data_IF_453409041114
#
_entry.id   IF_453409041114
#
_cell.length_a   1.000
_cell.length_b   1.000
_cell.length_c   1.000
_cell.angle_alpha   90.00
_cell.angle_beta   90.00
_cell.angle_gamma   90.00
#
_symmetry.space_group_name_H-M   'P 1'
#
loop_
_entity.id
_entity.type
_entity.pdbx_description
1 polymer ?
#
# COMPACT_ATOMS: atom_id res chain seq x y z
N UNK A 1 21.15 -20.87 49.31
CA UNK A 1 21.66 -21.02 47.94
C UNK A 1 20.34 -20.16 47.07
N UNK A 2 19.50 -20.29 46.93
CA UNK A 2 18.55 -20.88 46.22
C UNK A 2 17.88 -19.17 45.72
N UNK A 3 17.95 -18.27 47.02
CA UNK A 3 17.65 -16.85 46.96
C UNK A 3 18.79 -16.19 45.51
N UNK A 4 20.05 -16.78 45.90
CA UNK A 4 21.31 -15.80 44.56
C UNK A 4 20.70 -16.45 43.21
N UNK A 5 20.23 -17.51 42.85
CA UNK A 5 19.98 -18.25 41.62
C UNK A 5 18.45 -17.45 41.05
N UNK A 6 17.68 -17.11 41.85
CA UNK A 6 16.48 -16.71 41.59
C UNK A 6 17.04 -14.88 40.69
N UNK A 7 17.85 -14.39 41.42
CA UNK A 7 18.04 -13.09 41.54
C UNK A 7 19.03 -12.76 40.15
N UNK A 8 19.84 -14.24 39.76
CA UNK A 8 20.53 -14.24 38.47
C UNK A 8 19.28 -14.21 37.18
N UNK A 9 18.92 -15.48 37.74
CA UNK A 9 17.38 -15.32 36.39
C UNK A 9 16.37 -14.40 36.32
N UNK A 10 16.71 -13.45 37.32
CA UNK A 10 15.46 -12.33 36.92
C UNK A 10 16.21 -11.39 35.98
N UNK A 11 17.79 -11.17 36.13
CA UNK A 11 18.71 -10.56 35.63
C UNK A 11 18.62 -10.72 33.95
N UNK A 12 19.01 -12.30 34.23
CA UNK A 12 18.87 -12.69 32.91
C UNK A 12 17.87 -12.28 31.75
N UNK A 13 16.99 -12.34 32.42
CA UNK A 13 15.20 -12.79 31.99
C UNK A 13 14.92 -10.91 31.61
N UNK A 14 15.19 -9.80 32.12
CA UNK A 14 15.18 -8.92 32.36
C UNK A 14 16.12 -8.18 31.20
N UNK A 15 17.53 -8.70 30.93
CA UNK A 15 18.37 -8.49 30.33
C UNK A 15 17.68 -8.92 28.59
N UNK A 16 17.27 -10.46 28.81
CA UNK A 16 16.79 -10.83 27.48
C UNK A 16 15.43 -10.00 26.63
N UNK A 17 14.86 -9.78 27.56
CA UNK A 17 13.19 -8.94 27.35
C UNK A 17 13.59 -7.87 26.85
N UNK A 18 14.82 -7.13 27.34
CA UNK A 18 15.45 -5.53 26.70
C UNK A 18 15.98 -5.43 25.62
N UNK A 19 16.92 -6.59 25.25
CA UNK A 19 17.55 -6.97 24.18
C UNK A 19 16.27 -7.13 23.16
N UNK A 20 15.36 -7.63 23.31
CA UNK A 20 14.62 -8.55 21.98
C UNK A 20 13.92 -7.19 21.90
N UNK A 21 13.42 -6.26 22.82
CA UNK A 21 12.53 -4.95 22.73
C UNK A 21 13.25 -4.10 21.79
N UNK A 22 14.78 -3.93 22.45
CA UNK A 22 15.22 -2.78 21.38
C UNK A 22 15.65 -3.69 19.92
N UNK A 23 15.55 -4.77 19.37
CA UNK A 23 15.69 -5.93 18.50
C UNK A 23 14.54 -4.80 17.25
N UNK A 24 13.29 -5.21 18.13
CA UNK A 24 12.05 -5.02 17.38
C UNK A 24 11.85 -3.27 17.17
N UNK A 25 11.81 -2.58 18.07
CA UNK A 25 12.01 -1.12 17.75
C UNK A 25 13.49 -0.50 16.73
N UNK A 26 14.53 -0.97 16.56
CA UNK A 26 15.54 -1.04 15.66
C UNK A 26 14.90 -1.87 14.22
N UNK A 27 13.78 -2.45 14.39
CA UNK A 27 12.98 -3.50 13.28
C UNK A 27 12.09 -2.41 12.54
N UNK A 28 11.54 -1.73 13.95
CA UNK A 28 10.81 -0.91 13.15
C UNK A 28 11.14 0.41 12.65
N UNK A 29 11.93 1.34 12.87
CA UNK A 29 12.66 2.07 12.58
C UNK A 29 13.27 2.14 10.98
N UNK A 30 13.53 0.86 10.57
CA UNK A 30 13.92 0.23 9.29
C UNK A 30 12.79 -0.26 8.43
N UNK A 31 11.81 -0.58 9.25
CA UNK A 31 10.44 -0.48 8.10
C UNK A 31 10.05 0.95 8.05
N UNK A 32 9.94 1.83 8.82
CA UNK A 32 9.66 3.16 8.43
C UNK A 32 10.13 4.12 7.47
N UNK A 33 11.50 3.40 7.73
CA UNK A 33 12.64 4.36 6.16
C UNK A 33 12.24 3.50 5.25
N UNK A 34 11.84 2.46 4.84
CA UNK A 34 11.57 2.04 3.25
C UNK A 34 12.43 1.14 3.10
N UNK A 35 13.25 0.13 4.28
CA UNK A 35 14.24 -0.66 4.04
C UNK A 35 13.28 -1.93 3.57
N UNK A 36 14.01 -2.59 2.68
CA UNK A 36 13.32 -4.34 1.84
C UNK A 36 14.86 -5.21 2.50
N UNK A 37 14.22 -6.17 3.66
CA UNK A 37 15.19 -6.88 4.37
C UNK A 37 15.62 -8.21 2.75
N UNK A 38 14.43 -8.22 1.67
CA UNK A 38 14.76 -9.42 0.90
C UNK A 38 16.23 -9.40 0.18
N UNK A 39 16.69 -8.04 -0.03
CA UNK A 39 17.34 -7.54 -1.11
C UNK A 39 18.79 -6.62 -0.18
N UNK A 40 18.19 -6.12 0.68
CA UNK A 40 18.93 -5.07 1.51
C UNK A 40 19.42 -3.60 1.21
N UNK A 41 18.16 -3.37 0.42
CA UNK A 41 17.81 -2.07 -0.43
C UNK A 41 16.86 -1.04 0.21
N UNK A 42 16.93 0.30 0.56
CA UNK A 42 16.02 1.41 0.31
C UNK A 42 14.74 1.56 -0.62
N UNK A 43 13.61 1.25 -0.40
CA UNK A 43 12.50 1.79 -1.43
C UNK A 43 12.91 3.03 -2.69
N UNK A 44 13.39 3.97 -2.21
CA UNK A 44 13.61 4.77 -2.70
C UNK A 44 14.77 4.71 -4.18
N UNK A 45 15.86 3.80 -3.57
CA UNK A 45 16.72 3.74 -4.20
C UNK A 45 16.44 2.51 -5.27
N UNK A 46 15.28 1.70 -5.40
CA UNK A 46 14.66 0.75 -6.21
C UNK A 46 13.71 0.94 -7.05
N UNK A 47 12.91 2.24 -6.80
CA UNK A 47 11.59 2.63 -7.83
C UNK A 47 11.41 4.08 -8.05
N UNK A 48 11.64 4.34 -9.32
CA UNK A 48 11.10 5.75 -9.63
C UNK A 48 9.95 6.02 -9.05
N UNK A 49 9.51 7.46 -9.50
CA UNK A 49 8.23 7.69 -9.33
C UNK A 49 7.33 7.31 -10.64
N UNK A 50 7.61 7.54 -11.91
CA UNK A 50 7.12 6.90 -12.96
C UNK A 50 6.84 5.48 -13.41
N UNK A 51 7.87 4.73 -12.55
CA UNK A 51 7.54 3.08 -12.37
C UNK A 51 6.70 3.15 -11.43
N UNK A 52 6.44 3.55 -10.24
CA UNK A 52 5.21 3.51 -9.42
C UNK A 52 3.67 3.69 -9.88
N UNK A 53 4.04 4.88 -10.67
CA UNK A 53 2.52 5.71 -11.12
C UNK A 53 1.66 4.13 -12.85
N UNK A 54 3.07 3.71 -13.43
CA UNK A 54 3.01 2.79 -14.48
C UNK A 54 2.17 1.63 -13.84
N UNK A 55 2.88 1.01 -12.40
CA UNK A 55 2.82 0.25 -12.11
C UNK A 55 0.73 0.09 -11.48
N UNK A 56 0.82 1.15 -10.59
CA UNK A 56 -0.85 1.56 -10.21
C UNK A 56 -1.88 1.49 -11.41
N UNK A 57 -1.19 2.22 -12.29
CA UNK A 57 -2.15 2.48 -13.54
C UNK A 57 -2.42 0.94 -14.38
N UNK A 58 -1.57 0.00 -14.38
CA UNK A 58 -1.24 -0.91 -15.10
C UNK A 58 -2.46 -1.71 -13.95
N UNK A 59 -2.43 -2.12 -12.65
CA UNK A 59 -3.37 -2.26 -11.78
C UNK A 59 -4.69 -2.03 -12.36
N UNK A 60 -5.07 -0.85 -12.15
CA UNK A 60 -6.27 -0.24 -12.06
C UNK A 60 -6.75 -0.73 -13.83
N UNK A 61 -6.01 -1.16 -14.86
CA UNK A 61 -6.33 -1.43 -16.24
C UNK A 61 -6.45 -2.95 -16.31
N UNK A 62 -6.27 -3.46 -15.99
CA UNK A 62 -6.32 -5.11 -15.39
C UNK A 62 -7.18 -5.87 -14.51
N UNK A 63 -7.82 -4.61 -13.56
CA UNK A 63 -8.43 -5.02 -12.52
C UNK A 63 -9.90 -3.87 -12.49
N UNK A 64 -10.31 -3.25 -13.66
CA UNK A 64 -10.85 -2.82 -13.72
C UNK A 64 -12.34 -3.97 -14.52
N UNK A 65 -13.33 -4.71 -13.33
CA UNK A 65 -14.41 -5.18 -13.75
C UNK A 65 -15.44 -4.64 -14.93
N UNK A 66 -15.81 -5.41 -15.62
CA UNK A 66 -16.62 -4.95 -16.80
C UNK A 66 -18.01 -4.99 -16.82
N UNK A 67 -18.77 -4.91 -15.11
CA UNK A 67 -19.87 -5.50 -14.58
C UNK A 67 -19.95 -4.84 -13.34
N UNK A 68 -20.71 -3.97 -12.82
CA UNK A 68 -21.57 -3.45 -11.71
C UNK A 68 -22.97 -3.97 -11.17
N UNK A 69 -23.00 -4.20 -10.36
CA UNK A 69 -24.33 -4.67 -9.09
C UNK A 69 -24.70 -3.59 -9.04
N UNK A 70 -25.43 -2.79 -8.64
CA UNK A 70 -26.01 -2.03 -7.78
C UNK A 70 -27.08 -2.90 -6.27
N UNK A 71 -26.76 -3.11 -5.17
CA UNK A 71 -26.73 -3.80 -4.22
C UNK A 71 -28.22 -3.38 -3.91
N UNK A 72 -28.87 -2.20 -3.94
CA UNK A 72 -29.81 -1.10 -3.31
C UNK A 72 -30.94 -1.13 -4.81
N UNK A 73 -30.81 -1.11 -5.82
CA UNK A 73 -31.65 -1.13 -6.65
C UNK A 73 -31.82 -2.39 -7.83
N UNK A 74 -30.81 -3.57 -7.47
CA UNK A 74 -30.76 -4.36 -8.72
C UNK A 74 -29.93 -4.30 -10.24
N UNK A 75 -29.70 -3.15 -10.60
CA UNK A 75 -29.46 -2.29 -11.62
C UNK A 75 -27.85 -2.47 -12.07
N UNK A 76 -28.13 -3.26 -13.16
CA UNK A 76 -26.81 -3.80 -13.55
C UNK A 76 -26.29 -2.40 -14.54
N UNK A 77 -24.85 -2.26 -14.50
CA UNK A 77 -24.23 -1.90 -15.16
C UNK A 77 -23.00 -2.07 -15.95
N UNK A 78 -22.80 -2.00 -17.12
CA UNK A 78 -21.54 -2.27 -17.81
C UNK A 78 -20.76 -1.36 -18.05
N UNK A 79 -19.26 -1.57 -17.61
CA UNK A 79 -18.66 -1.01 -17.46
C UNK A 79 -17.74 -0.88 -18.50
N UNK A 80 -17.44 0.00 -19.63
CA UNK A 80 -16.09 -0.18 -20.74
C UNK A 80 -15.00 0.04 -20.00
N UNK A 81 -14.10 -1.32 -20.18
CA UNK A 81 -12.93 -1.19 -19.82
C UNK A 81 -11.85 -0.53 -20.63
N UNK A 82 -10.82 0.07 -19.63
CA UNK A 82 -9.73 0.92 -20.86
C UNK A 82 -8.79 -0.72 -21.19
N UNK A 83 -8.24 -0.04 -22.44
CA UNK A 83 -7.40 -1.41 -23.32
C UNK A 83 -6.35 -1.65 -23.16
N UNK A 84 -5.82 -0.42 -22.64
CA UNK A 84 -4.45 -0.13 -22.61
C UNK A 84 -4.06 1.01 -21.66
N UNK A 85 -2.86 1.11 -21.41
CA UNK A 85 -2.03 1.96 -20.25
C UNK A 85 -1.90 3.11 -20.95
N UNK A 86 -1.92 3.25 -22.36
CA UNK A 86 -1.69 4.63 -23.79
C UNK A 86 -3.19 5.24 -23.28
N UNK A 87 -4.13 4.63 -23.39
CA UNK A 87 -5.60 4.88 -23.56
C UNK A 87 -5.85 5.40 -22.45
N UNK A 88 -5.41 4.96 -20.78
CA UNK A 88 -5.50 5.36 -19.51
C UNK A 88 -5.26 6.85 -19.40
N UNK A 89 -3.58 6.79 -19.87
CA UNK A 89 -2.74 8.18 -20.20
C UNK A 89 -3.33 9.15 -21.00
N UNK A 90 -3.78 8.74 -21.74
CA UNK A 90 -4.74 9.76 -22.57
C UNK A 90 -5.95 10.52 -22.13
N UNK A 91 -6.58 9.46 -21.65
CA UNK A 91 -8.04 10.55 -21.21
C UNK A 91 -8.50 10.87 -19.82
N UNK A 92 -6.87 10.06 -19.00
CA UNK A 92 -6.58 10.46 -17.63
C UNK A 92 -5.29 11.75 -17.56
N UNK A 93 -5.10 12.54 -18.32
CA UNK A 93 -3.62 13.44 -18.00
C UNK A 93 -3.50 13.79 -16.86
N UNK A 94 -4.45 14.09 -15.82
CA UNK A 94 -3.83 14.85 -14.67
C UNK A 94 -4.18 13.11 -13.25
N UNK A 95 -3.99 12.04 -13.81
CA UNK A 95 -4.35 11.08 -13.10
C UNK A 95 -3.57 10.87 -11.56
N UNK A 96 -2.34 11.11 -11.68
CA UNK A 96 -1.30 9.95 -10.86
C UNK A 96 -0.61 10.91 -10.01
N UNK A 97 -1.09 10.80 -8.47
CA UNK A 97 0.32 11.60 -7.89
C UNK A 97 0.76 10.43 -6.99
N UNK A 98 2.32 10.31 -6.73
CA UNK A 98 2.98 9.41 -5.27
C UNK A 98 2.96 10.21 -4.27
N UNK A 99 2.55 9.64 -3.31
CA UNK A 99 2.51 10.50 -2.19
C UNK A 99 2.88 9.70 -0.89
N UNK A 100 3.57 10.13 -0.11
CA UNK A 100 4.21 9.65 1.26
C UNK A 100 2.46 9.20 1.88
N UNK A 101 3.39 7.46 2.60
CA UNK A 101 2.16 7.14 3.58
C UNK A 101 1.69 7.99 4.45
N UNK A 102 2.45 8.46 5.89
CA UNK A 102 2.38 9.19 6.66
C UNK A 102 1.66 10.20 6.72
N UNK A 103 1.58 11.27 5.31
CA UNK A 103 1.03 12.39 5.41
C UNK A 103 -0.76 12.48 5.18
N UNK A 104 -1.02 11.51 4.47
CA UNK A 104 -2.37 11.66 4.17
C UNK A 104 -3.65 10.44 4.58
N UNK A 105 -3.19 9.62 5.33
CA UNK A 105 -3.64 8.35 6.42
C UNK A 105 -4.23 8.64 7.54
N UNK A 106 -5.43 7.74 7.94
CA UNK A 106 -5.47 7.99 9.39
C UNK A 106 -4.18 7.09 10.20
N UNK A 107 -4.28 7.27 11.39
CA UNK A 107 -3.41 6.38 12.31
C UNK A 107 -3.51 4.99 12.26
N UNK A 108 -4.86 4.37 12.29
CA UNK A 108 -4.75 2.97 11.68
C UNK A 108 -3.96 2.42 10.53
N UNK A 109 -3.53 2.65 9.77
CA UNK A 109 -2.74 2.64 9.18
C UNK A 109 -1.24 2.45 8.67
N UNK A 110 -0.74 3.15 10.74
CA UNK A 110 0.63 3.40 10.74
C UNK A 110 1.04 1.85 10.96
N UNK A 111 0.49 1.05 11.62
CA UNK A 111 0.59 -0.52 11.55
C UNK A 111 1.33 -1.21 10.29
N UNK A 112 0.80 -0.99 9.28
CA UNK A 112 1.47 -1.27 7.88
C UNK A 112 2.54 -0.71 8.01
N UNK A 113 3.07 0.28 7.77
CA UNK A 113 4.22 0.74 8.07
C UNK A 113 5.06 0.32 9.17
N UNK A 114 4.90 0.00 10.25
CA UNK A 114 5.50 -0.41 10.67
C UNK A 114 6.01 -2.03 10.65
N UNK A 115 5.49 -2.33 9.86
CA UNK A 115 5.58 -3.86 8.91
C UNK A 115 6.19 -3.88 7.61
N UNK A 116 6.39 -2.62 7.21
CA UNK A 116 6.59 -2.28 6.06
C UNK A 116 6.28 -3.04 4.60
N UNK A 117 4.58 -2.90 4.73
CA UNK A 117 3.65 -3.46 3.95
C UNK A 117 3.04 -2.22 3.28
N UNK A 118 3.23 -0.93 3.64
CA UNK A 118 3.41 0.31 2.75
C UNK A 118 4.06 1.41 3.19
N UNK A 119 4.65 1.75 2.28
CA UNK A 119 5.39 3.18 2.45
C UNK A 119 5.25 4.44 1.45
N UNK A 120 4.85 4.05 0.26
CA UNK A 120 4.44 4.66 -1.10
C UNK A 120 3.14 4.49 -1.53
N UNK A 121 2.56 5.49 -1.66
CA UNK A 121 1.10 4.99 -2.35
C UNK A 121 1.07 6.23 -3.58
N UNK A 122 0.35 5.22 -4.66
CA UNK A 122 0.11 6.19 -5.63
C UNK A 122 -1.83 6.51 -5.42
N UNK A 123 -1.86 8.05 -5.75
CA UNK A 123 -3.21 7.99 -6.23
C UNK A 123 -3.35 7.96 -7.53
N UNK A 124 -4.32 7.59 -7.93
CA UNK A 124 -5.16 7.37 -9.06
C UNK A 124 -6.35 7.69 -9.38
N UNK A 125 -6.30 8.72 -10.30
CA UNK A 125 -7.79 9.42 -10.38
C UNK A 125 -8.01 9.34 -11.89
N UNK A 126 -9.09 8.77 -12.00
CA UNK A 126 -9.54 8.54 -13.59
C UNK A 126 -11.34 8.41 -13.73
N UNK A 127 -11.71 8.51 -15.04
CA UNK A 127 -12.87 8.70 -14.99
C UNK A 127 -13.34 7.00 -15.58
N UNK A 128 -14.56 6.57 -15.19
CA UNK A 128 -14.85 5.10 -15.82
C UNK A 128 -16.12 5.53 -16.73
N UNK A 129 -16.12 4.64 -17.57
CA UNK A 129 -17.12 5.19 -19.04
C UNK A 129 -18.24 4.20 -18.65
N UNK A 130 -19.27 3.74 -19.29
CA UNK A 130 -20.13 2.76 -19.31
C UNK A 130 -20.70 2.28 -20.83
N UNK A 131 -20.84 0.97 -21.20
CA UNK A 131 -21.04 0.40 -22.77
C UNK A 131 -22.41 1.19 -23.15
N UNK A 132 -23.52 1.62 -21.69
CA UNK A 132 -24.70 2.08 -22.01
C UNK A 132 -25.15 3.92 -21.98
N UNK A 133 -25.69 4.55 -22.34
CA UNK A 133 -25.83 6.13 -22.32
C UNK A 133 -25.69 6.72 -20.89
N UNK A 134 -24.94 6.26 -19.82
CA UNK A 134 -24.65 6.68 -18.44
C UNK A 134 -23.29 7.73 -18.66
N UNK A 135 -23.35 8.73 -18.01
CA UNK A 135 -22.72 9.66 -17.74
C UNK A 135 -20.94 8.83 -17.43
N UNK A 136 -20.09 9.85 -17.23
CA UNK A 136 -18.67 9.10 -16.78
C UNK A 136 -19.00 8.93 -15.46
N UNK A 137 -18.24 8.77 -14.60
CA UNK A 137 -17.79 8.98 -13.08
C UNK A 137 -16.60 8.92 -12.78
N UNK A 138 -16.17 9.84 -11.86
CA UNK A 138 -15.21 10.41 -11.76
C UNK A 138 -14.59 9.32 -10.14
N UNK A 139 -13.25 8.04 -10.54
CA UNK A 139 -13.12 7.48 -9.46
C UNK A 139 -11.63 7.75 -9.22
N UNK A 140 -11.60 7.37 -8.05
CA UNK A 140 -10.02 8.01 -6.91
C UNK A 140 -9.22 6.00 -6.33
N UNK A 141 -8.59 5.42 -6.97
CA UNK A 141 -7.97 4.66 -6.07
C UNK A 141 -6.71 5.09 -6.13
N UNK A 142 -6.27 3.91 -4.34
CA UNK A 142 -5.13 4.13 -3.77
C UNK A 142 -4.76 2.89 -3.64
N UNK A 143 -3.38 3.19 -4.27
CA UNK A 143 -2.63 1.60 -4.24
C UNK A 143 -1.02 1.79 -4.05
N UNK A 144 -1.31 1.18 -2.70
CA UNK A 144 0.06 0.86 -1.93
C UNK A 144 1.26 0.20 -2.25
N UNK A 145 2.31 0.76 -2.36
CA UNK A 145 3.63 -0.01 -2.37
C UNK A 145 4.14 -0.36 -1.08
N UNK A 146 4.55 -1.69 -0.93
CA UNK A 146 5.16 -2.03 0.24
C UNK A 146 6.62 -1.62 1.02
N UNK A 147 7.38 -1.48 1.50
CA UNK A 147 8.78 -1.33 1.08
C UNK A 147 9.69 -2.58 0.36
N UNK A 148 9.42 -3.65 0.05
CA UNK A 148 9.71 -4.86 -1.02
C UNK A 148 9.31 -4.04 -2.55
N UNK A 149 8.42 -3.15 -2.78
CA UNK A 149 7.73 -2.86 -3.59
C UNK A 149 6.48 -3.95 -3.86
N UNK A 150 6.22 -4.43 -3.25
CA UNK A 150 4.43 -5.35 -3.09
C UNK A 150 3.62 -4.02 -3.75
N UNK A 151 2.78 -3.92 -4.71
CA UNK A 151 1.70 -3.31 -4.20
C UNK A 151 0.05 -4.05 -3.70
N UNK A 152 -0.85 -3.09 -3.05
CA UNK A 152 -2.01 -3.79 -2.75
C UNK A 152 -2.63 -2.46 -2.75
N UNK A 153 -4.28 -2.78 -2.89
CA UNK A 153 -5.12 -1.62 -2.66
C UNK A 153 -5.39 -1.47 -0.97
N UNK A 154 -5.58 -0.57 -0.68
CA UNK A 154 -6.08 -0.28 0.81
C UNK A 154 -7.19 -1.49 1.31
N UNK A 155 -7.82 -1.75 0.88
CA UNK A 155 -8.81 -2.54 1.46
C UNK A 155 -8.11 -3.68 1.58
N UNK A 156 -6.93 -4.22 0.82
CA UNK A 156 -5.83 -5.10 1.17
C UNK A 156 -4.90 -4.71 2.19
N UNK A 157 -5.39 -3.65 2.87
CA UNK A 157 -4.35 -3.81 4.17
C UNK A 157 -5.38 -3.97 5.09
N UNK A 158 -6.40 -3.56 5.23
CA UNK A 158 -6.94 -4.14 6.19
C UNK A 158 -7.55 -5.37 6.23
#
# INVERSE_FOLDING_TARGET
MKIKVCHVVLLALSGFIGYKWYQHEQWQQLMVSGYCEKDGTYFDDRHTKQELIDRAVNYVVEHERGKLINLLTDEESFIKPYTSIEEFKKLNPNCCEVQPLFVDFPPEYYDFTLEGNAYRYVRVNYRRYYIGNREPYDMTEYLAFGNCGSLKTLNELD
#
